data_IF_364657966177
#
_entry.id   IF_364657966177
#
_cell.length_a   1.000
_cell.length_b   1.000
_cell.length_c   1.000
_cell.angle_alpha   90.00
_cell.angle_beta   90.00
_cell.angle_gamma   90.00
#
_symmetry.space_group_name_H-M   'P 1'
#
loop_
_entity.id
_entity.type
_entity.pdbx_description
1 polymer ?
#
# COMPACT_ATOMS: atom_id res chain seq x y z
N UNK A 1 -32.71 13.93 -7.85
CA UNK A 1 -31.80 13.10 -7.96
C UNK A 1 -30.36 13.56 -8.20
N UNK A 2 -29.70 13.25 -7.21
CA UNK A 2 -28.64 14.02 -7.03
C UNK A 2 -28.16 13.35 -7.78
N UNK A 3 -27.05 14.01 -8.79
CA UNK A 3 -26.78 13.52 -9.84
C UNK A 3 -24.96 13.44 -9.49
N UNK A 4 -24.45 14.67 -8.22
CA UNK A 4 -22.99 15.07 -7.80
C UNK A 4 -22.63 14.04 -6.85
N UNK A 5 -23.30 13.04 -6.38
CA UNK A 5 -22.93 11.84 -5.25
C UNK A 5 -21.64 11.08 -5.84
N UNK A 6 -22.28 10.40 -6.73
CA UNK A 6 -21.47 9.19 -7.29
C UNK A 6 -21.77 9.39 -8.99
N UNK A 7 -20.73 8.30 -9.63
CA UNK A 7 -20.71 8.08 -11.24
C UNK A 7 -20.06 6.54 -11.52
N UNK A 8 -20.94 5.91 -12.03
CA UNK A 8 -20.02 4.63 -12.25
C UNK A 8 -20.28 4.13 -13.66
N UNK A 9 -19.23 3.76 -14.90
CA UNK A 9 -19.54 3.55 -16.14
C UNK A 9 -18.56 2.09 -16.07
N UNK A 10 -19.60 0.96 -16.72
CA UNK A 10 -18.72 -0.35 -17.09
C UNK A 10 -19.13 -0.71 -18.03
N UNK A 11 -17.51 -0.88 -18.89
CA UNK A 11 -17.40 -1.79 -19.93
C UNK A 11 -17.59 -2.80 -19.94
N UNK A 12 -18.68 -3.67 -20.61
CA UNK A 12 -18.12 -5.26 -20.80
C UNK A 12 -18.34 -6.18 -22.02
N UNK A 13 -16.98 -5.97 -22.46
CA UNK A 13 -16.55 -6.45 -24.25
C UNK A 13 -17.21 -4.64 -25.00
N UNK A 14 -18.11 -4.69 -25.74
CA UNK A 14 -18.94 -4.30 -26.61
C UNK A 14 -19.86 -3.01 -25.46
N UNK A 15 -20.22 -3.65 -24.60
CA UNK A 15 -21.45 -3.14 -23.99
C UNK A 15 -21.14 -2.06 -22.66
N UNK A 16 -21.89 -0.44 -23.24
CA UNK A 16 -21.69 0.01 -21.94
C UNK A 16 -22.77 0.45 -21.40
N UNK A 17 -22.67 0.26 -19.63
CA UNK A 17 -23.16 1.05 -19.10
C UNK A 17 -23.06 2.42 -17.88
N UNK A 18 -23.87 2.67 -17.62
CA UNK A 18 -24.10 4.11 -16.73
C UNK A 18 -24.68 4.45 -15.66
N UNK A 19 -24.14 4.90 -14.21
CA UNK A 19 -25.60 4.78 -13.17
C UNK A 19 -24.69 5.93 -12.55
N UNK A 20 -25.72 6.62 -12.06
CA UNK A 20 -25.50 7.68 -11.20
C UNK A 20 -26.03 7.70 -10.24
N UNK A 21 -25.78 8.80 -8.79
CA UNK A 21 -26.28 8.67 -7.14
C UNK A 21 -26.16 6.97 -6.59
N UNK A 22 -27.31 6.95 -6.21
CA UNK A 22 -27.24 5.65 -5.32
C UNK A 22 -27.18 4.64 -6.35
N UNK A 23 -27.83 4.58 -7.16
CA UNK A 23 -27.62 3.84 -8.30
C UNK A 23 -26.31 3.20 -8.81
N UNK A 24 -25.37 3.99 -8.64
CA UNK A 24 -24.02 3.82 -9.08
C UNK A 24 -23.05 3.25 -7.78
N UNK A 25 -23.77 3.81 -6.64
CA UNK A 25 -23.18 2.91 -5.44
C UNK A 25 -23.64 1.61 -5.59
N UNK A 26 -24.58 1.15 -5.16
CA UNK A 26 -25.17 0.03 -5.55
C UNK A 26 -24.54 -0.73 -6.69
N UNK A 27 -24.75 -0.57 -7.55
CA UNK A 27 -23.38 -1.10 -8.85
C UNK A 27 -22.48 -1.39 -8.46
N UNK A 28 -21.96 -0.46 -7.89
CA UNK A 28 -20.06 -0.47 -7.47
C UNK A 28 -20.14 -1.70 -6.72
N UNK A 29 -21.07 -1.91 -5.74
CA UNK A 29 -21.03 -2.53 -4.67
C UNK A 29 -21.33 -4.09 -5.18
N UNK A 30 -21.82 -4.04 -6.12
CA UNK A 30 -22.28 -5.47 -7.08
C UNK A 30 -21.12 -5.87 -7.64
N UNK A 31 -20.39 -4.48 -8.45
CA UNK A 31 -19.41 -5.34 -9.50
C UNK A 31 -18.19 -5.69 -8.92
N UNK A 32 -17.83 -4.87 -7.41
CA UNK A 32 -16.02 -4.66 -7.08
C UNK A 32 -16.68 -4.36 -5.74
N UNK A 33 -17.41 -5.63 -4.79
CA UNK A 33 -17.49 -5.61 -3.57
C UNK A 33 -16.18 -5.17 -3.03
N UNK A 34 -16.20 -4.18 -1.91
CA UNK A 34 -15.18 -4.30 -0.79
C UNK A 34 -15.00 -4.87 -0.08
N UNK A 35 -13.82 -5.30 -0.07
CA UNK A 35 -13.10 -6.02 0.45
C UNK A 35 -12.68 -6.29 1.59
N UNK A 36 -13.04 -7.15 2.43
CA UNK A 36 -13.31 -6.46 4.30
C UNK A 36 -12.11 -7.22 4.75
N UNK A 37 -11.20 -5.97 5.41
CA UNK A 37 -9.42 -6.41 5.94
C UNK A 37 -9.53 -6.47 7.12
N UNK A 38 -10.60 -6.04 8.15
CA UNK A 38 -11.01 -6.12 9.47
C UNK A 38 -10.13 -7.78 9.95
N UNK A 39 -10.16 -8.72 9.76
CA UNK A 39 -9.37 -9.72 10.20
C UNK A 39 -7.77 -10.40 9.93
N UNK A 40 -7.58 -9.36 8.63
CA UNK A 40 -6.07 -9.59 7.93
C UNK A 40 -5.25 -9.04 8.91
N UNK A 41 -4.56 -10.11 9.56
CA UNK A 41 -3.02 -9.16 9.81
C UNK A 41 -2.14 -9.45 9.04
N UNK A 42 -1.96 -10.12 8.09
CA UNK A 42 -0.53 -10.70 7.26
C UNK A 42 -0.73 -10.02 6.03
N UNK A 43 0.21 -9.99 4.93
CA UNK A 43 0.36 -9.79 3.75
C UNK A 43 1.69 -10.65 3.15
N UNK A 44 1.22 -11.31 1.70
CA UNK A 44 2.37 -11.55 0.79
C UNK A 44 2.69 -10.57 0.11
N UNK A 45 3.59 -10.62 -0.31
CA UNK A 45 4.49 -10.05 -1.40
C UNK A 45 5.81 -10.90 -2.09
N UNK A 46 6.38 -10.30 -3.33
CA UNK A 46 7.54 -10.69 -3.47
C UNK A 46 8.69 -9.82 -2.70
N UNK A 47 9.71 -10.58 -2.62
CA UNK A 47 11.35 -10.13 -2.11
C UNK A 47 11.91 -9.31 -2.89
N UNK A 48 12.34 -8.23 -2.89
CA UNK A 48 12.75 -7.28 -3.84
C UNK A 48 14.27 -7.33 -3.34
N UNK A 49 14.73 -7.38 -1.39
CA UNK A 49 15.54 -7.57 -1.00
C UNK A 49 15.52 -8.58 0.32
N UNK A 50 16.51 -9.31 0.49
CA UNK A 50 15.83 -10.19 1.68
C UNK A 50 16.31 -9.84 3.14
N UNK A 51 15.99 -10.14 4.27
CA UNK A 51 16.27 -9.75 5.52
C UNK A 51 14.93 -9.65 6.28
N UNK A 52 15.01 -9.93 7.43
CA UNK A 52 14.02 -10.07 9.06
C UNK A 52 14.12 -8.75 10.18
N UNK A 53 12.95 -8.02 9.75
CA UNK A 53 13.16 -6.82 10.57
C UNK A 53 11.90 -6.47 11.51
N UNK A 54 11.70 -5.91 12.24
CA UNK A 54 10.30 -5.59 13.20
C UNK A 54 10.36 -4.19 13.18
N UNK A 55 9.46 -3.78 13.39
CA UNK A 55 9.68 -2.34 13.53
C UNK A 55 7.89 -1.84 13.31
N UNK A 56 7.48 -0.41 14.01
CA UNK A 56 6.51 0.35 13.93
C UNK A 56 6.57 1.05 11.99
N UNK A 57 4.83 0.55 11.82
CA UNK A 57 4.60 0.91 10.74
C UNK A 57 4.49 2.62 10.54
N UNK A 58 5.01 3.15 9.51
CA UNK A 58 4.30 4.05 8.97
C UNK A 58 3.60 4.40 7.21
N UNK A 59 2.60 4.08 7.18
CA UNK A 59 2.03 4.47 6.08
C UNK A 59 1.80 5.92 5.40
N UNK A 60 2.19 5.88 4.39
CA UNK A 60 2.44 6.54 3.20
C UNK A 60 1.24 6.66 2.16
N UNK A 61 0.23 7.98 2.47
CA UNK A 61 -0.95 8.07 1.72
C UNK A 61 -0.52 9.06 0.40
N UNK A 62 -0.66 8.20 -0.49
CA UNK A 62 -0.55 9.51 -2.06
C UNK A 62 -1.96 9.97 -2.20
N UNK A 63 -1.86 11.60 -2.66
CA UNK A 63 -2.38 12.50 -2.61
C UNK A 63 -2.91 13.77 -1.19
N UNK A 64 -2.69 12.59 0.12
CA UNK A 64 -2.92 13.81 1.45
C UNK A 64 -2.10 15.23 0.90
N UNK A 65 -2.89 16.18 1.75
CA UNK A 65 -2.54 17.43 1.93
C UNK A 65 -1.26 17.44 2.61
N UNK A 66 -1.04 16.68 3.44
CA UNK A 66 0.22 16.69 4.45
C UNK A 66 1.26 15.84 4.21
N UNK A 67 1.15 14.85 2.66
CA UNK A 67 2.30 14.36 1.73
C UNK A 67 3.66 14.87 2.49
N UNK A 68 4.08 16.33 2.27
CA UNK A 68 5.35 16.39 2.92
C UNK A 68 6.28 16.65 4.27
N UNK A 69 4.67 17.00 5.18
CA UNK A 69 4.67 16.58 6.78
C UNK A 69 5.21 15.08 7.03
N UNK A 70 4.30 14.04 6.15
CA UNK A 70 4.36 12.70 6.55
C UNK A 70 5.73 12.01 5.96
N UNK A 71 6.33 12.60 5.37
CA UNK A 71 7.79 12.63 4.96
C UNK A 71 8.68 12.72 6.29
N UNK A 72 8.47 14.14 6.64
CA UNK A 72 8.85 14.80 7.84
C UNK A 72 9.10 13.80 9.27
N UNK A 73 7.58 13.45 9.41
CA UNK A 73 7.42 12.95 10.87
C UNK A 73 7.78 11.43 10.57
N UNK A 74 8.21 11.32 9.36
CA UNK A 74 8.68 9.52 9.69
C UNK A 74 9.28 9.31 10.59
N UNK A 75 9.36 8.74 11.81
CA UNK A 75 10.47 7.95 12.85
C UNK A 75 11.83 7.18 11.83
N UNK A 76 12.74 7.34 12.62
CA UNK A 76 14.56 6.74 12.33
C UNK A 76 13.71 5.23 12.44
N UNK A 77 14.19 4.21 11.43
CA UNK A 77 13.96 3.03 12.09
C UNK A 77 12.38 2.23 11.51
N UNK A 78 11.68 3.07 11.41
CA UNK A 78 10.23 2.81 10.65
C UNK A 78 10.00 1.53 9.59
N UNK A 79 8.74 0.81 9.55
CA UNK A 79 8.78 0.35 8.21
C UNK A 79 7.47 1.05 7.12
N UNK A 80 8.32 1.41 6.19
CA UNK A 80 8.16 2.50 4.93
C UNK A 80 6.87 1.17 4.46
N UNK A 81 5.58 1.76 4.70
CA UNK A 81 4.34 0.84 3.95
C UNK A 81 3.67 2.10 3.17
N UNK A 82 4.01 1.85 1.40
CA UNK A 82 3.31 2.82 0.39
C UNK A 82 2.68 1.94 -0.31
N UNK A 83 1.81 2.71 -1.27
CA UNK A 83 0.92 2.34 -2.55
C UNK A 83 1.97 1.61 -3.45
N UNK A 84 2.71 2.65 -3.52
CA UNK A 84 4.11 2.73 -4.86
C UNK A 84 5.45 3.56 -3.98
N UNK A 85 6.43 3.40 -4.32
CA UNK A 85 7.66 4.49 -4.00
C UNK A 85 7.79 5.31 -5.36
N UNK A 86 8.59 6.43 -4.85
CA UNK A 86 8.73 7.60 -6.28
C UNK A 86 10.34 7.99 -5.21
N UNK A 87 11.05 9.08 -6.19
CA UNK A 87 12.09 9.30 -5.71
C UNK A 87 12.12 10.67 -4.83
N UNK A 88 10.72 11.41 -4.44
CA UNK A 88 10.28 11.98 -3.58
C UNK A 88 9.76 11.44 -2.29
N UNK A 89 9.96 10.48 -2.08
CA UNK A 89 10.19 9.37 -0.56
C UNK A 89 11.13 9.01 -0.54
N UNK A 90 12.81 9.50 -0.99
CA UNK A 90 13.70 8.99 -0.54
C UNK A 90 14.37 9.73 0.99
N UNK A 91 13.67 10.39 0.95
CA UNK A 91 13.94 11.28 2.94
C UNK A 91 13.25 10.54 3.82
N UNK A 92 12.93 9.83 3.33
CA UNK A 92 11.48 8.73 4.22
C UNK A 92 12.37 7.34 4.01
N UNK A 93 12.51 7.12 2.93
CA UNK A 93 13.49 5.58 2.43
C UNK A 93 14.60 5.47 2.94
N UNK A 94 15.47 6.40 3.56
CA UNK A 94 16.84 6.45 4.50
C UNK A 94 16.70 6.27 5.70
N UNK A 95 15.56 6.70 6.42
CA UNK A 95 14.97 6.25 7.15
C UNK A 95 14.64 4.73 7.65
N UNK A 96 13.88 4.41 6.68
CA UNK A 96 12.89 3.04 6.68
C UNK A 96 14.08 1.81 7.47
N UNK A 97 13.45 1.24 7.96
CA UNK A 97 14.35 -0.36 8.53
C UNK A 97 13.59 -1.39 7.68
N UNK A 98 12.10 -1.02 6.38
CA UNK A 98 12.04 -1.94 6.16
C UNK A 98 10.94 -0.74 5.11
N UNK A 99 10.93 -1.75 3.61
CA UNK A 99 9.93 -0.72 2.90
C UNK A 99 8.84 -2.45 2.36
N UNK A 100 7.79 -2.10 2.40
CA UNK A 100 6.69 -2.42 1.94
C UNK A 100 5.25 -2.14 0.99
N UNK A 101 5.41 -2.55 -0.50
CA UNK A 101 4.36 -1.87 -1.34
C UNK A 101 3.70 -2.70 -1.77
N UNK A 102 2.12 -1.93 -1.69
CA UNK A 102 1.18 -2.54 -2.79
C UNK A 102 1.29 -2.94 -3.66
N UNK A 103 2.29 -2.09 -5.27
CA UNK A 103 2.33 -2.18 -6.34
C UNK A 103 3.83 -2.15 -6.56
N UNK A 104 4.51 -2.86 -7.47
CA UNK A 104 5.50 -2.84 -8.49
C UNK A 104 6.22 -4.35 -8.91
N UNK A 105 6.77 -4.23 -9.64
CA UNK A 105 7.86 -5.43 -9.89
C UNK A 105 9.17 -5.39 -9.29
N UNK A 106 9.72 -6.29 -9.91
CA UNK A 106 11.40 -6.38 -9.11
C UNK A 106 12.33 -5.57 -9.56
N UNK A 107 12.35 -4.51 -10.88
CA UNK A 107 12.37 -3.58 -11.48
C UNK A 107 11.61 -2.23 -11.10
N UNK A 108 10.93 -2.31 -10.21
CA UNK A 108 10.47 -0.99 -9.88
C UNK A 108 11.43 -0.35 -8.71
N UNK A 109 10.93 1.46 -8.67
CA UNK A 109 11.98 2.18 -7.80
C UNK A 109 12.08 1.54 -6.77
N UNK A 110 11.50 0.92 -5.69
CA UNK A 110 11.13 0.49 -4.40
C UNK A 110 12.00 -0.94 -4.62
N UNK A 111 12.16 -1.43 -5.23
CA UNK A 111 12.82 -2.90 -5.29
C UNK A 111 14.53 -2.49 -6.40
N UNK A 112 14.63 -0.94 -6.37
CA UNK A 112 15.73 -0.98 -7.07
C UNK A 112 16.51 -0.24 -6.11
N UNK A 113 16.11 0.85 -5.43
CA UNK A 113 16.39 1.44 -3.97
C UNK A 113 16.90 0.79 -2.91
N UNK A 114 15.76 -0.46 -2.73
CA UNK A 114 15.94 -1.21 -1.44
C UNK A 114 17.28 -2.30 -1.46
N UNK A 115 17.60 -2.59 -2.68
CA UNK A 115 18.85 -3.39 -3.21
C UNK A 115 20.33 -2.47 -3.10
N UNK A 116 20.22 -0.86 -3.44
CA UNK A 116 21.26 -0.50 -3.10
C UNK A 116 21.34 0.37 -1.93
N UNK A 117 20.52 0.17 -0.47
CA UNK A 117 20.28 0.43 0.53
C UNK A 117 20.66 -0.43 1.17
N UNK A 118 20.39 -1.54 0.83
CA UNK A 118 20.45 -2.59 1.40
C UNK A 118 19.21 -3.37 2.60
N UNK A 119 18.26 -2.10 2.42
CA UNK A 119 16.72 -2.24 3.50
C UNK A 119 15.91 -3.51 3.22
N UNK A 120 15.76 -4.40 3.28
CA UNK A 120 14.31 -5.54 3.38
C UNK A 120 13.48 -4.96 2.50
N UNK A 121 12.79 -5.60 1.99
CA UNK A 121 11.94 -4.66 0.64
C UNK A 121 11.05 -6.23 0.02
N UNK A 122 9.23 -6.32 0.48
CA UNK A 122 8.49 -6.41 -0.35
C UNK A 122 7.56 -5.87 -1.14
N UNK A 123 7.68 -6.16 -2.43
CA UNK A 123 7.13 -5.17 -3.23
C UNK A 123 5.38 -6.45 -4.29
N UNK A 124 4.26 -5.83 -3.96
CA UNK A 124 3.54 -6.05 -5.15
C UNK A 124 2.10 -6.48 -3.91
N UNK A 125 2.27 -6.67 -2.72
CA UNK A 125 1.45 -7.26 -1.50
C UNK A 125 -0.20 -6.59 -2.37
N UNK A 126 -0.35 -6.18 -2.75
CA UNK A 126 -1.81 -5.40 -3.38
C UNK A 126 -2.37 -4.90 -2.50
N UNK A 127 -2.59 -4.74 -1.14
CA UNK A 127 -3.33 -4.51 -0.23
C UNK A 127 -2.85 -4.11 1.30
N UNK A 128 -1.36 -4.37 1.37
CA UNK A 128 -0.02 -3.64 2.99
C UNK A 128 -1.08 -2.21 3.26
N UNK A 129 -1.04 -1.34 2.66
CA UNK A 129 -1.82 -0.28 2.82
C UNK A 129 -2.52 -0.23 3.27
N UNK A 130 -3.66 -0.77 3.03
CA UNK A 130 -5.51 -0.87 4.00
C UNK A 130 -5.51 -1.93 4.80
N UNK A 131 -4.33 -3.07 5.29
CA UNK A 131 -4.54 -3.41 6.25
C UNK A 131 -3.16 -3.51 7.17
N UNK A 132 -2.28 -3.05 6.95
CA UNK A 132 -1.10 -1.81 8.33
C UNK A 132 -1.66 -0.66 8.19
N UNK A 133 -1.65 -0.03 9.81
CA UNK A 133 -2.00 0.98 9.98
C UNK A 133 -0.76 1.54 10.56
N UNK A 134 -0.25 3.36 10.82
CA UNK A 134 0.71 3.65 11.15
C UNK A 134 0.51 3.77 12.71
N UNK A 135 1.93 3.24 13.69
CA UNK A 135 1.55 3.19 14.72
C UNK A 135 1.92 1.08 14.84
N UNK A 136 0.73 0.30 13.86
CA UNK A 136 1.39 -1.10 14.11
C UNK A 136 2.89 -1.67 14.19
N UNK A 137 2.66 -2.34 15.37
CA UNK A 137 3.89 -3.49 15.28
C UNK A 137 4.21 -4.42 14.26
N UNK A 138 4.61 -4.67 13.18
CA UNK A 138 5.13 -5.55 12.12
C UNK A 138 6.33 -6.97 12.77
N UNK A 139 6.26 -7.61 11.92
CA UNK A 139 7.18 -8.27 11.57
C UNK A 139 7.28 -8.43 10.13
N UNK A 140 8.63 -8.16 9.22
CA UNK A 140 8.89 -8.63 7.47
C UNK A 140 9.52 -9.26 7.61
N UNK A 141 9.68 -10.29 6.61
CA UNK A 141 10.12 -11.36 6.57
C UNK A 141 10.35 -11.31 5.35
N UNK A 142 11.05 -10.73 4.71
CA UNK A 142 11.51 -10.25 3.21
C UNK A 142 12.22 -11.68 2.36
N UNK A 143 12.52 -12.83 3.27
CA UNK A 143 13.33 -14.13 3.03
C UNK A 143 12.00 -15.09 2.47
N UNK A 144 11.12 -14.66 3.04
CA UNK A 144 9.90 -15.69 3.21
C UNK A 144 8.49 -15.12 2.41
N UNK A 145 9.04 -13.33 2.29
CA UNK A 145 7.94 -13.03 1.36
C UNK A 145 6.63 -12.37 2.32
N UNK A 146 6.83 -12.12 3.19
CA UNK A 146 5.50 -12.11 4.22
C UNK A 146 5.92 -10.94 4.87
N UNK A 147 4.79 -9.77 5.49
CA UNK A 147 4.53 -8.94 6.33
C UNK A 147 3.13 -9.33 7.59
N UNK A 148 3.66 -9.21 8.90
CA UNK A 148 2.26 -9.82 9.79
C UNK A 148 2.76 -8.42 10.92
N UNK A 149 1.36 -8.30 11.33
CA UNK A 149 1.15 -7.23 12.43
C UNK A 149 1.15 -8.33 13.71
N UNK A 150 2.58 -8.11 14.40
CA UNK A 150 2.52 -8.68 16.08
C UNK A 150 1.25 -8.29 16.80
N UNK A 151 0.84 -9.61 17.38
CA UNK A 151 -0.62 -8.93 18.56
C UNK A 151 0.33 -9.20 20.40
#
# INVERSE_FOLDING_TARGET
IDRRKAYLFVLNGKKVKSAYGDSAISLKQKLIPDKDFSKTKMVEGKSAYPGLIKGKVFVFNWGSKDFNKQIANMPEGAVLVAGQTRPSLMPAIRKASAIVTDEGGITSHAAIVSRELKIPCLIGTEYATKIFKTGDLVEVDANKGIASIEV
#
